data_IF_321586215244
#
_entry.id   IF_321586215244
#
_cell.length_a   1.000
_cell.length_b   1.000
_cell.length_c   1.000
_cell.angle_alpha   90.00
_cell.angle_beta   90.00
_cell.angle_gamma   90.00
#
_symmetry.space_group_name_H-M   'P 1'
#
loop_
_entity.id
_entity.type
_entity.pdbx_description
1 polymer ?
#
# COMPACT_ATOMS: atom_id res chain seq x y z
N UNK A 1 -9.13 -4.49 -3.69
CA UNK A 1 -9.46 -2.51 -3.42
C UNK A 1 -9.86 -1.97 -2.38
N UNK A 2 -10.11 -2.92 -1.47
CA UNK A 2 -9.95 -2.04 0.00
C UNK A 2 -8.85 -1.88 0.56
N UNK A 3 -8.09 -1.88 0.51
CA UNK A 3 -6.64 -1.10 0.88
C UNK A 3 -6.51 0.00 0.38
N UNK A 4 -7.20 0.43 -0.61
CA UNK A 4 -6.76 1.79 -1.20
C UNK A 4 -8.02 2.40 -0.11
N UNK A 5 -9.30 1.64 -0.33
CA UNK A 5 -10.30 2.24 0.80
C UNK A 5 -9.81 2.65 2.61
N UNK A 6 -9.20 2.05 3.00
CA UNK A 6 -8.75 2.10 3.94
C UNK A 6 -7.63 3.11 4.02
N UNK A 7 -6.52 2.82 3.03
CA UNK A 7 -5.79 3.67 3.13
C UNK A 7 -6.47 5.16 3.20
N UNK A 8 -6.97 5.63 1.99
CA UNK A 8 -7.93 6.79 2.55
C UNK A 8 -8.35 7.16 3.92
N UNK A 9 -9.68 6.63 4.62
CA UNK A 9 -10.03 6.37 5.62
C UNK A 9 -8.90 6.98 6.45
N UNK A 10 -7.61 6.02 6.72
CA UNK A 10 -6.68 6.43 7.49
C UNK A 10 -5.96 7.81 7.16
N UNK A 11 -5.81 8.04 5.66
CA UNK A 11 -5.57 9.13 5.61
C UNK A 11 -6.18 10.53 6.10
N UNK A 12 -8.12 10.41 5.83
CA UNK A 12 -8.88 11.35 6.11
C UNK A 12 -8.82 11.79 7.81
N UNK A 13 -8.79 10.49 8.63
CA UNK A 13 -8.40 10.15 10.08
C UNK A 13 -7.36 11.03 10.58
N UNK A 14 -6.20 10.87 9.89
CA UNK A 14 -5.02 11.51 10.33
C UNK A 14 -5.01 12.70 9.73
N UNK A 15 -5.31 13.39 8.88
CA UNK A 15 -5.29 14.85 8.43
C UNK A 15 -5.94 15.76 8.53
N UNK A 16 -7.57 15.47 9.33
CA UNK A 16 -8.56 16.42 9.87
C UNK A 16 -8.63 16.51 8.57
N UNK A 17 -9.15 15.84 7.45
CA UNK A 17 -9.48 16.02 5.97
C UNK A 17 -9.05 16.51 4.99
N UNK A 18 -8.01 17.04 5.35
CA UNK A 18 -7.07 17.67 4.41
C UNK A 18 -6.75 16.56 3.13
N UNK A 19 -5.79 16.96 2.19
CA UNK A 19 -6.17 16.66 1.13
C UNK A 19 -4.82 15.71 1.14
N UNK A 20 -4.12 14.61 0.24
CA UNK A 20 -3.30 13.86 0.17
C UNK A 20 -1.80 14.96 -0.31
N UNK A 21 -2.07 16.23 -1.20
CA UNK A 21 -1.33 16.76 -1.42
C UNK A 21 -0.95 17.63 -0.59
N UNK A 22 -1.73 18.14 0.27
CA UNK A 22 -1.63 19.11 2.15
C UNK A 22 -0.80 18.07 2.46
N UNK A 23 -1.07 16.87 2.61
CA UNK A 23 0.09 16.49 3.67
C UNK A 23 1.44 15.94 3.22
N UNK A 24 1.67 16.29 2.34
CA UNK A 24 3.04 15.66 1.46
C UNK A 24 3.76 17.39 2.22
N UNK A 25 3.01 18.37 1.87
CA UNK A 25 3.53 19.73 2.85
C UNK A 25 3.36 19.82 3.95
N UNK A 26 3.16 19.23 5.09
CA UNK A 26 2.87 18.88 6.09
C UNK A 26 4.15 18.98 7.01
N UNK A 27 4.30 19.65 8.17
CA UNK A 27 5.29 19.45 9.22
C UNK A 27 5.21 18.18 10.18
N UNK A 28 3.40 17.91 9.87
CA UNK A 28 3.85 16.58 11.06
C UNK A 28 3.83 15.21 10.19
N UNK A 29 5.18 14.45 10.75
CA UNK A 29 5.15 13.53 10.12
C UNK A 29 4.38 12.04 10.08
N UNK A 30 2.90 12.19 10.42
CA UNK A 30 1.85 11.28 10.69
C UNK A 30 1.15 12.05 9.40
N UNK A 31 0.92 13.00 9.22
CA UNK A 31 0.10 13.43 7.68
C UNK A 31 1.44 12.83 6.44
N UNK A 32 2.39 13.24 6.87
CA UNK A 32 3.65 12.76 5.61
C UNK A 32 3.45 11.30 5.36
N UNK A 33 3.62 10.51 6.23
CA UNK A 33 2.99 9.07 6.08
C UNK A 33 1.78 8.37 5.61
N UNK A 34 0.63 8.87 5.96
CA UNK A 34 -0.74 8.88 5.83
C UNK A 34 -0.95 9.07 4.00
N UNK A 35 -0.38 10.36 3.81
CA UNK A 35 -0.44 10.50 2.37
C UNK A 35 0.08 9.38 1.76
N UNK A 36 1.53 9.01 1.86
CA UNK A 36 2.18 7.65 0.95
C UNK A 36 1.22 6.46 1.39
N UNK A 37 0.17 6.42 2.41
CA UNK A 37 -0.14 5.04 2.36
C UNK A 37 -1.54 4.80 1.34
N UNK A 38 -1.73 6.20 0.75
CA UNK A 38 -2.46 6.59 -0.48
C UNK A 38 -1.97 5.98 -1.76
N UNK A 39 -0.57 7.01 -1.91
CA UNK A 39 0.35 7.27 -3.17
C UNK A 39 0.53 5.59 -3.20
N UNK A 40 1.03 4.93 -1.93
CA UNK A 40 1.71 3.16 -2.46
C UNK A 40 0.47 2.41 -2.70
N UNK A 41 -0.93 2.65 -2.45
CA UNK A 41 -1.76 1.35 -2.26
C UNK A 41 -2.70 2.07 -3.81
N UNK A 42 -2.41 3.53 -4.44
CA UNK A 42 -2.90 3.84 -5.81
C UNK A 42 -1.99 2.44 -6.84
N UNK A 43 -0.62 2.38 -6.43
CA UNK A 43 0.54 1.82 -7.03
C UNK A 43 0.08 0.06 -7.60
N UNK A 44 -1.07 -0.48 -6.44
CA UNK A 44 -0.92 -2.24 -6.08
C UNK A 44 -1.85 -2.48 -7.48
N UNK A 45 -3.02 -1.64 -8.09
CA UNK A 45 -3.92 -2.31 -9.27
C UNK A 45 -3.35 -1.88 -10.47
N UNK A 46 -2.82 -0.72 -10.97
CA UNK A 46 -1.99 -0.55 -12.04
C UNK A 46 -1.15 -1.70 -12.40
N UNK A 47 -0.26 -1.99 -11.11
CA UNK A 47 0.83 -2.57 -10.86
C UNK A 47 0.36 -4.24 -11.52
N UNK A 48 -0.72 -4.87 -10.89
CA UNK A 48 -1.26 -5.82 -11.10
C UNK A 48 -1.54 -6.20 -12.79
N UNK A 49 -2.05 -4.96 -13.08
CA UNK A 49 -2.90 -5.09 -14.45
C UNK A 49 -1.73 -4.91 -15.32
N UNK A 50 -0.43 -4.07 -15.16
CA UNK A 50 1.03 -4.57 -15.67
C UNK A 50 1.47 -6.08 -15.84
N UNK A 51 1.55 -6.55 -14.71
CA UNK A 51 2.22 -8.24 -14.53
C UNK A 51 1.34 -8.55 -15.34
N UNK A 52 -0.26 -8.60 -15.65
CA UNK A 52 -0.65 -9.25 -16.51
C UNK A 52 -0.49 -9.16 -17.68
N UNK A 53 0.23 -7.78 -18.33
CA UNK A 53 0.27 -7.63 -19.47
C UNK A 53 1.91 -7.18 -20.27
N UNK A 54 2.56 -8.05 -19.68
CA UNK A 54 4.40 -8.08 -19.34
C UNK A 54 4.27 -9.43 -20.85
N UNK A 55 5.23 -8.48 -21.74
CA UNK A 55 5.29 -9.33 -22.89
C UNK A 55 6.35 -10.04 -22.38
N UNK A 56 7.48 -10.04 -21.58
CA UNK A 56 8.60 -10.94 -21.32
C UNK A 56 8.18 -11.26 -19.75
N UNK A 57 9.02 -12.37 -19.43
CA UNK A 57 9.11 -13.37 -18.05
C UNK A 57 9.92 -11.83 -16.98
N UNK A 58 10.89 -11.11 -17.41
CA UNK A 58 11.75 -10.49 -16.99
C UNK A 58 10.82 -9.13 -16.45
N UNK A 59 10.15 -8.67 -17.60
CA UNK A 59 9.37 -7.73 -16.85
C UNK A 59 8.55 -7.74 -16.31
N UNK A 60 7.54 -9.07 -16.21
CA UNK A 60 6.65 -9.01 -15.31
C UNK A 60 7.46 -9.85 -13.54
N UNK A 61 8.41 -10.49 -14.03
CA UNK A 61 9.24 -10.73 -12.31
C UNK A 61 9.68 -9.05 -12.25
N UNK A 62 10.09 -7.97 -12.65
CA UNK A 62 10.36 -6.39 -12.52
C UNK A 62 8.89 -6.01 -11.79
N UNK A 63 8.09 -6.26 -12.84
CA UNK A 63 6.48 -5.68 -12.04
C UNK A 63 6.06 -6.41 -10.34
N UNK A 64 6.22 -7.19 -10.90
CA UNK A 64 6.03 -7.98 -9.48
C UNK A 64 6.59 -7.29 -8.43
N UNK A 65 7.86 -7.26 -8.57
CA UNK A 65 8.83 -6.67 -7.50
C UNK A 65 8.13 -5.37 -7.12
N UNK A 66 7.60 -4.80 -7.85
CA UNK A 66 7.47 -3.33 -7.69
C UNK A 66 6.09 -3.49 -6.73
N UNK A 67 5.21 -4.39 -7.05
CA UNK A 67 4.02 -4.30 -6.63
C UNK A 67 4.16 -5.09 -4.64
N UNK A 68 5.25 -5.86 -4.74
CA UNK A 68 6.15 -6.07 -3.45
C UNK A 68 6.61 -5.04 -2.76
N UNK A 69 7.57 -4.07 -3.27
CA UNK A 69 7.49 -2.92 -2.72
C UNK A 69 6.63 -2.52 -2.30
N UNK A 70 5.89 -1.66 -3.08
CA UNK A 70 4.61 -1.26 -2.58
C UNK A 70 4.11 -1.45 -1.32
N UNK A 71 3.74 -2.65 -1.33
CA UNK A 71 3.04 -3.40 -0.11
C UNK A 71 4.04 -3.39 1.41
N UNK A 72 4.92 -3.70 1.12
CA UNK A 72 6.01 -3.40 1.77
C UNK A 72 6.15 -1.83 2.76
N UNK A 73 6.06 -0.55 1.65
CA UNK A 73 6.11 0.07 2.04
C UNK A 73 4.69 0.86 2.65
N UNK A 74 3.57 0.13 2.14
CA UNK A 74 2.55 0.48 3.17
C UNK A 74 2.57 0.43 5.24
N UNK A 75 2.79 -1.23 5.17
CA UNK A 75 3.22 -1.68 5.80
C UNK A 75 4.42 -0.43 6.68
N UNK A 76 5.34 -0.31 6.37
CA UNK A 76 6.28 0.59 6.86
C UNK A 76 5.70 1.71 7.00
N UNK A 77 4.60 2.37 6.39
CA UNK A 77 4.41 3.93 6.64
C UNK A 77 3.31 3.49 7.64
N UNK A 78 2.63 2.08 7.54
CA UNK A 78 1.71 2.19 8.99
C UNK A 78 2.23 2.10 10.60
N UNK A 79 3.92 1.57 10.32
CA UNK A 79 4.93 1.23 11.60
C UNK A 79 5.09 2.87 11.59
N UNK A 80 5.24 3.64 11.12
CA UNK A 80 5.85 4.94 10.86
C UNK A 80 4.85 5.98 11.57
N UNK A 81 3.57 5.67 11.58
CA UNK A 81 2.57 6.09 12.12
C UNK A 81 2.26 6.22 13.84
N UNK A 82 2.41 5.01 13.64
CA UNK A 82 2.48 4.66 15.06
C UNK A 82 3.71 5.06 15.70
N UNK A 83 4.78 5.08 15.50
CA UNK A 83 5.72 5.88 16.26
C UNK A 83 6.11 7.12 16.37
N UNK A 84 4.70 7.70 15.81
CA UNK A 84 4.51 9.26 16.00
C UNK A 84 3.52 8.89 17.51
N UNK A 85 3.38 8.55 17.94
CA UNK A 85 2.72 8.58 19.21
C UNK A 85 1.12 8.37 19.27
N UNK A 86 0.37 7.81 18.20
CA UNK A 86 -0.83 8.15 17.86
C UNK A 86 -1.37 6.61 18.77
N UNK A 87 -2.30 6.49 19.11
CA UNK A 87 -3.19 6.02 20.19
C UNK A 87 -4.07 4.92 19.49
N UNK A 88 -4.54 5.49 18.30
CA UNK A 88 -6.01 4.94 17.94
C UNK A 88 -5.05 4.05 16.58
N UNK A 89 -4.70 2.94 16.53
CA UNK A 89 -4.26 2.04 15.61
C UNK A 89 -5.16 1.29 14.61
N UNK A 90 -6.39 0.86 15.27
CA UNK A 90 -7.33 -0.18 14.75
C UNK A 90 -7.57 -0.06 13.17
N UNK A 91 -7.36 1.09 12.37
CA UNK A 91 -7.36 0.68 10.94
C UNK A 91 -6.13 0.79 10.53
N UNK A 92 -4.59 1.01 11.24
CA UNK A 92 -3.67 0.87 10.76
C UNK A 92 -3.28 -0.81 11.05
N UNK A 93 -4.18 -1.23 11.74
CA UNK A 93 -4.62 -2.88 12.06
C UNK A 93 -4.90 -3.81 10.71
N UNK A 94 -6.10 -2.81 10.44
CA UNK A 94 -6.83 -3.36 9.67
C UNK A 94 -6.47 -3.42 8.42
N UNK A 95 -5.46 -3.05 7.68
CA UNK A 95 -5.07 -2.20 6.69
C UNK A 95 -3.64 -3.30 6.51
N UNK A 96 -3.02 -3.29 7.66
CA UNK A 96 -1.71 -4.36 8.10
C UNK A 96 -1.98 -5.90 7.31
N UNK A 97 -3.36 -6.28 7.73
CA UNK A 97 -4.04 -7.39 7.42
C UNK A 97 -4.65 -7.63 6.12
N UNK A 98 -5.32 -6.56 5.88
CA UNK A 98 -5.78 -6.56 4.16
C UNK A 98 -4.46 -6.57 2.90
N UNK A 99 -2.98 -5.48 3.61
CA UNK A 99 -2.10 -6.18 3.12
C UNK A 99 -1.25 -7.32 3.21
N UNK A 100 -1.21 -8.26 4.36
CA UNK A 100 -1.12 -9.53 4.30
C UNK A 100 -1.86 -10.41 3.30
N UNK A 101 -3.32 -10.12 3.26
CA UNK A 101 -3.91 -11.26 2.42
C UNK A 101 -3.77 -11.14 0.99
N UNK A 102 -3.52 -9.80 0.89
CA UNK A 102 -3.03 -9.34 -0.94
C UNK A 102 -1.50 -10.01 -1.14
N UNK A 103 -0.55 -10.50 -0.38
CA UNK A 103 0.75 -10.74 -0.31
C UNK A 103 0.47 -12.03 -0.46
N UNK A 104 -0.19 -12.34 -0.10
CA UNK A 104 -0.43 -13.71 -0.20
C UNK A 104 -1.31 -14.33 -1.67
N UNK A 105 -2.33 -13.81 -1.54
CA UNK A 105 -3.08 -13.47 -2.73
C UNK A 105 -2.00 -13.89 -4.17
N UNK A 106 -1.29 -12.89 -4.17
CA UNK A 106 -0.14 -12.82 -4.95
C UNK A 106 1.15 -13.85 -5.33
N UNK A 107 1.54 -14.02 -3.97
CA UNK A 107 2.49 -15.10 -3.91
C UNK A 107 1.72 -16.62 -4.67
N UNK A 108 0.37 -16.77 -4.40
CA UNK A 108 -0.59 -17.85 -5.11
C UNK A 108 -0.69 -17.94 -6.45
N UNK A 109 -0.78 -16.50 -6.47
CA UNK A 109 -0.83 -16.47 -8.20
C UNK A 109 0.38 -16.81 -9.07
N UNK A 110 1.35 -16.58 -8.12
CA UNK A 110 2.79 -16.60 -9.18
C UNK A 110 3.23 -18.02 -9.31
N UNK A 111 3.00 -18.74 -8.09
CA UNK A 111 2.96 -20.09 -8.01
C UNK A 111 2.28 -20.89 -8.73
N UNK A 112 1.15 -20.39 -8.76
CA UNK A 112 0.39 -21.08 -9.86
C UNK A 112 0.84 -21.07 -11.66
N UNK A 113 1.09 -19.54 -11.55
CA UNK A 113 1.56 -19.27 -13.16
C UNK A 113 3.17 -19.87 -13.59
N UNK A 114 3.91 -19.82 -12.55
CA UNK A 114 4.93 -21.15 -13.04
C UNK A 114 5.12 -22.12 -13.53
N UNK A 115 3.66 -23.30 -12.89
CA UNK A 115 3.71 -24.13 -13.48
C UNK A 115 3.02 -24.94 -14.53
N UNK A 116 2.31 -23.89 -15.40
CA UNK A 116 1.79 -23.86 -16.60
C UNK A 116 3.13 -23.23 -17.95
#
# INVERSE_FOLDING_TARGET
LEIFKISSAVSSYFSDNRHVIEMELSSVPAHNYAGRLVTESLQLAPGIAGVMTARTKELELKRIEKIRKAAKRIKSNCRNIEITGIKETEFLDLLRREILHFEHLISDWIHQNQKN
#
